data_IF_479371483578
#
_entry.id   IF_479371483578
#
_cell.length_a   1.000
_cell.length_b   1.000
_cell.length_c   1.000
_cell.angle_alpha   90.00
_cell.angle_beta   90.00
_cell.angle_gamma   90.00
#
_symmetry.space_group_name_H-M   'P 1'
#
loop_
_entity.id
_entity.type
_entity.pdbx_description
1 polymer ?
2 non-polymer ?
3 non-polymer ?
4 water ?
#
# COMPACT_ATOMS: atom_id res chain seq x y z
N UNK A 1 -8.52 14.60 -9.84
CA UNK A 1 -7.54 13.64 -9.24
C UNK A 1 -7.77 13.48 -7.76
N UNK A 2 -7.24 12.41 -7.20
CA UNK A 2 -7.44 12.13 -5.77
C UNK A 2 -6.22 12.52 -4.96
N UNK A 3 -6.48 13.31 -3.91
CA UNK A 3 -5.49 13.55 -2.88
C UNK A 3 -5.61 12.47 -1.82
N UNK A 4 -4.50 11.76 -1.55
CA UNK A 4 -4.48 10.58 -0.67
C UNK A 4 -3.97 10.96 0.73
N UNK A 5 -4.38 10.22 1.77
CA UNK A 5 -3.78 10.45 3.08
C UNK A 5 -2.32 9.99 3.14
N UNK A 6 -1.51 10.68 3.95
CA UNK A 6 -0.09 10.47 4.01
C UNK A 6 0.33 9.96 5.38
N UNK A 7 1.17 8.92 5.43
CA UNK A 7 1.64 8.37 6.71
C UNK A 7 2.67 9.34 7.32
N UNK A 8 2.67 9.46 8.64
CA UNK A 8 3.61 10.34 9.39
C UNK A 8 4.57 9.48 10.20
N UNK A 9 5.73 10.01 10.57
CA UNK A 9 6.75 9.29 11.35
C UNK A 9 6.18 8.57 12.54
N UNK A 10 6.60 7.32 12.76
CA UNK A 10 5.99 6.46 13.77
C UNK A 10 4.86 5.54 13.31
N UNK A 11 4.49 5.62 12.03
CA UNK A 11 3.68 4.54 11.42
C UNK A 11 4.65 3.57 10.78
N UNK A 12 4.47 2.29 11.08
CA UNK A 12 5.38 1.25 10.67
C UNK A 12 5.39 0.95 9.17
N UNK A 13 4.40 1.40 8.42
CA UNK A 13 4.40 1.27 6.95
C UNK A 13 5.65 1.88 6.34
N UNK A 14 6.10 2.99 6.93
CA UNK A 14 7.29 3.68 6.50
C UNK A 14 8.59 2.98 6.80
N UNK A 15 8.55 1.92 7.62
CA UNK A 15 9.74 1.20 7.97
C UNK A 15 9.88 -0.09 7.21
N UNK A 16 9.00 -0.46 6.30
CA UNK A 16 9.14 -1.71 5.58
C UNK A 16 10.01 -1.58 4.34
N UNK A 17 10.44 -2.69 3.78
CA UNK A 17 11.00 -2.69 2.44
C UNK A 17 9.82 -2.91 1.49
N UNK A 18 9.57 -1.98 0.62
CA UNK A 18 8.43 -2.03 -0.27
C UNK A 18 8.65 -3.08 -1.30
N UNK A 19 7.58 -3.77 -1.69
CA UNK A 19 7.67 -4.84 -2.70
C UNK A 19 7.78 -4.28 -4.15
N UNK A 20 8.57 -4.95 -5.02
CA UNK A 20 8.66 -4.62 -6.46
C UNK A 20 7.31 -4.71 -7.16
N UNK A 21 7.07 -3.82 -8.11
CA UNK A 21 5.86 -3.88 -8.95
C UNK A 21 6.07 -5.07 -9.88
N UNK A 22 5.05 -5.92 -10.03
CA UNK A 22 5.20 -7.16 -10.78
C UNK A 22 5.04 -6.84 -12.27
N UNK A 23 5.39 -7.81 -13.10
CA UNK A 23 5.32 -7.64 -14.55
C UNK A 23 3.86 -7.38 -15.01
N UNK A 24 2.93 -8.15 -14.45
CA UNK A 24 1.54 -8.04 -14.78
C UNK A 24 0.98 -6.66 -14.48
N UNK A 25 1.50 -5.95 -13.48
CA UNK A 25 1.06 -4.58 -13.14
C UNK A 25 1.56 -3.52 -14.09
N UNK A 26 2.63 -3.79 -14.86
CA UNK A 26 3.18 -2.78 -15.75
C UNK A 26 2.14 -2.45 -16.84
N UNK A 27 2.02 -1.18 -17.24
CA UNK A 27 1.13 -0.78 -18.29
C UNK A 27 -0.36 -1.09 -17.93
N UNK A 28 -0.71 -1.13 -16.65
CA UNK A 28 -2.08 -1.39 -16.21
C UNK A 28 -2.72 -0.10 -15.76
N UNK A 29 -4.05 -0.07 -15.83
CA UNK A 29 -4.83 1.10 -15.34
C UNK A 29 -4.62 1.30 -13.85
N UNK A 30 -4.52 0.18 -13.15
CA UNK A 30 -4.12 0.15 -11.74
C UNK A 30 -2.93 1.08 -11.44
N UNK A 31 -1.83 0.80 -12.14
CA UNK A 31 -0.58 1.52 -11.94
C UNK A 31 -0.65 3.00 -12.37
N UNK A 32 -1.27 3.25 -13.54
CA UNK A 32 -1.49 4.66 -13.97
C UNK A 32 -2.30 5.39 -12.93
N UNK A 33 -3.32 4.76 -12.40
CA UNK A 33 -4.15 5.43 -11.38
C UNK A 33 -3.35 5.69 -10.08
N UNK A 34 -2.58 4.68 -9.65
CA UNK A 34 -1.72 4.84 -8.44
C UNK A 34 -0.80 6.03 -8.63
N UNK A 35 -0.15 6.06 -9.78
CA UNK A 35 0.78 7.12 -10.05
C UNK A 35 0.10 8.47 -10.12
N UNK A 36 -1.05 8.53 -10.75
CA UNK A 36 -1.81 9.79 -10.76
C UNK A 36 -2.18 10.37 -9.36
N UNK A 37 -2.66 9.51 -8.47
CA UNK A 37 -3.00 9.87 -7.06
C UNK A 37 -1.79 10.27 -6.27
N UNK A 38 -0.67 9.55 -6.47
CA UNK A 38 0.58 9.96 -5.84
C UNK A 38 1.00 11.34 -6.32
N UNK A 39 0.84 11.57 -7.63
CA UNK A 39 1.21 12.83 -8.21
C UNK A 39 0.35 13.98 -7.65
N UNK A 40 -0.97 13.87 -7.73
CA UNK A 40 -1.86 14.86 -7.09
C UNK A 40 -1.53 15.17 -5.63
N UNK A 41 -1.25 14.14 -4.85
CA UNK A 41 -0.94 14.27 -3.42
C UNK A 41 0.35 15.03 -3.19
N UNK A 42 1.37 14.72 -3.97
CA UNK A 42 2.66 15.45 -3.89
C UNK A 42 2.42 16.96 -4.21
N UNK A 43 1.72 17.28 -5.31
CA UNK A 43 1.45 18.66 -5.70
C UNK A 43 0.71 19.37 -4.61
N UNK A 44 -0.35 18.76 -4.12
CA UNK A 44 -1.17 19.38 -3.07
C UNK A 44 -0.44 19.54 -1.73
N UNK A 45 0.59 18.74 -1.47
CA UNK A 45 1.40 18.89 -0.25
C UNK A 45 2.67 19.72 -0.49
N UNK A 46 2.81 20.33 -1.66
CA UNK A 46 4.03 21.09 -1.98
C UNK A 46 5.35 20.32 -1.80
N UNK A 47 5.33 19.04 -2.14
CA UNK A 47 6.57 18.26 -2.16
C UNK A 47 7.23 18.29 -3.52
N UNK A 48 8.50 17.90 -3.53
CA UNK A 48 9.29 17.85 -4.75
C UNK A 48 9.57 16.40 -5.13
N UNK A 49 9.07 15.47 -4.30
CA UNK A 49 8.92 14.07 -4.65
C UNK A 49 7.99 13.32 -3.69
N UNK A 50 7.78 12.03 -3.98
CA UNK A 50 6.92 11.16 -3.18
C UNK A 50 7.21 9.70 -3.43
N UNK A 51 7.07 8.86 -2.41
CA UNK A 51 7.22 7.43 -2.55
C UNK A 51 5.90 6.74 -2.14
N UNK A 52 5.57 5.64 -2.80
CA UNK A 52 4.30 4.95 -2.55
C UNK A 52 4.04 4.59 -1.05
N UNK A 53 5.09 4.16 -0.31
CA UNK A 53 4.86 3.92 1.13
C UNK A 53 4.27 5.10 1.91
N UNK A 54 4.51 6.33 1.49
CA UNK A 54 3.97 7.48 2.14
C UNK A 54 2.48 7.61 1.97
N UNK A 55 1.90 6.97 0.96
CA UNK A 55 0.44 6.90 0.81
C UNK A 55 -0.08 5.47 1.10
N UNK A 56 0.64 4.76 1.98
CA UNK A 56 0.26 3.42 2.47
C UNK A 56 0.29 2.31 1.43
N UNK A 57 1.05 2.52 0.34
CA UNK A 57 1.14 1.50 -0.70
C UNK A 57 2.55 0.97 -0.61
N UNK A 58 2.73 -0.27 -0.17
CA UNK A 58 4.08 -0.79 0.02
C UNK A 58 4.63 -1.37 -1.29
N UNK A 59 4.80 -0.48 -2.26
CA UNK A 59 5.26 -0.84 -3.59
C UNK A 59 6.37 0.14 -4.00
N UNK A 60 7.26 -0.32 -4.87
CA UNK A 60 8.44 0.44 -5.32
C UNK A 60 8.12 1.40 -6.49
N UNK A 61 7.40 2.47 -6.17
CA UNK A 61 7.09 3.52 -7.10
C UNK A 61 7.40 4.85 -6.43
N UNK A 62 8.17 5.69 -7.13
CA UNK A 62 8.46 7.03 -6.72
C UNK A 62 8.22 8.05 -7.80
N UNK A 63 8.16 9.31 -7.37
CA UNK A 63 8.07 10.46 -8.27
C UNK A 63 9.11 11.44 -7.82
N UNK A 64 9.91 11.90 -8.78
CA UNK A 64 10.91 12.95 -8.57
C UNK A 64 10.52 14.20 -9.38
N UNK A 65 10.41 15.33 -8.69
CA UNK A 65 9.85 16.48 -9.35
C UNK A 65 10.40 17.75 -8.75
N UNK A 66 11.70 17.91 -8.91
CA UNK A 66 12.38 19.08 -8.38
C UNK A 66 11.65 20.36 -8.83
N UNK A 67 11.23 21.16 -7.84
CA UNK A 67 10.33 22.32 -7.97
C UNK A 67 9.11 22.09 -8.84
N UNK A 75 16.01 25.43 -5.76
CA UNK A 75 15.97 24.09 -6.39
C UNK A 75 15.80 24.17 -7.93
N UNK A 76 16.64 23.43 -8.71
CA UNK A 76 16.29 23.37 -10.17
C UNK A 76 14.84 22.95 -10.45
N UNK A 77 14.34 23.26 -11.63
CA UNK A 77 13.01 22.88 -11.97
C UNK A 77 13.11 21.85 -13.05
N UNK A 78 12.43 20.72 -12.89
CA UNK A 78 12.45 19.64 -13.87
C UNK A 78 11.03 19.21 -14.07
N UNK A 79 10.73 18.55 -15.19
CA UNK A 79 9.44 17.87 -15.33
C UNK A 79 9.43 16.61 -14.42
N UNK A 80 8.31 16.39 -13.74
CA UNK A 80 8.15 15.24 -12.85
C UNK A 80 8.48 13.95 -13.61
N UNK A 81 9.27 13.07 -12.99
CA UNK A 81 9.42 11.73 -13.52
C UNK A 81 8.89 10.64 -12.52
N UNK A 82 8.11 9.70 -13.05
CA UNK A 82 7.61 8.56 -12.30
C UNK A 82 8.58 7.44 -12.56
N UNK A 83 9.03 6.75 -11.50
CA UNK A 83 9.98 5.63 -11.63
C UNK A 83 9.46 4.42 -10.95
N UNK A 84 9.31 3.32 -11.69
CA UNK A 84 8.84 2.03 -11.15
C UNK A 84 10.08 1.13 -10.99
N UNK A 85 10.16 0.39 -9.88
CA UNK A 85 11.32 -0.38 -9.45
C UNK A 85 12.67 0.29 -9.66
N UNK A 86 12.84 1.51 -9.16
CA UNK A 86 14.07 2.24 -9.38
C UNK A 86 15.23 1.57 -8.68
N UNK A 87 16.43 1.65 -9.26
CA UNK A 87 17.64 1.07 -8.67
C UNK A 87 18.81 2.01 -8.92
N UNK A 88 19.48 2.41 -7.86
CA UNK A 88 20.59 3.30 -7.95
C UNK A 88 21.75 2.37 -8.21
N UNK A 89 22.28 2.41 -9.42
CA UNK A 89 23.35 1.52 -9.84
C UNK A 89 24.72 2.05 -9.48
N UNK A 90 24.84 3.37 -9.27
CA UNK A 90 26.07 3.95 -8.84
C UNK A 90 25.80 5.24 -8.10
N UNK A 91 26.43 5.40 -6.93
CA UNK A 91 26.45 6.64 -6.19
C UNK A 91 27.82 7.26 -6.39
N UNK A 92 27.91 8.57 -6.54
CA UNK A 92 29.23 9.21 -6.70
C UNK A 92 29.93 9.31 -5.36
N UNK A 93 31.26 9.34 -5.37
CA UNK A 93 32.01 9.64 -4.13
C UNK A 93 31.82 11.09 -3.70
N UNK A 94 31.66 12.01 -4.65
CA UNK A 94 31.31 13.41 -4.31
C UNK A 94 30.00 13.44 -3.47
N UNK A 95 29.98 14.31 -2.48
CA UNK A 95 28.86 14.46 -1.56
C UNK A 95 28.41 15.93 -1.48
N UNK A 96 27.09 16.14 -1.30
CA UNK A 96 26.51 17.43 -0.91
C UNK A 96 25.69 17.29 0.41
N UNK A 97 25.51 18.42 1.10
CA UNK A 97 24.79 18.50 2.38
C UNK A 97 23.81 19.67 2.17
N UNK A 98 22.55 19.48 2.56
CA UNK A 98 21.53 20.54 2.44
C UNK A 98 20.36 20.25 3.35
N UNK A 99 19.55 21.25 3.68
CA UNK A 99 18.37 21.01 4.52
C UNK A 99 17.30 20.16 3.79
N UNK A 100 16.89 19.04 4.41
CA UNK A 100 15.81 18.15 3.92
C UNK A 100 14.64 18.16 4.92
N UNK A 101 13.43 18.12 4.39
CA UNK A 101 12.22 17.85 5.17
C UNK A 101 11.45 16.81 4.41
N UNK A 102 10.43 16.24 5.04
CA UNK A 102 9.68 15.12 4.53
C UNK A 102 8.19 15.36 4.84
N UNK A 103 7.33 15.06 3.86
CA UNK A 103 5.86 15.15 4.04
C UNK A 103 5.39 14.25 5.22
N UNK A 104 6.22 13.25 5.57
CA UNK A 104 5.94 12.27 6.61
C UNK A 104 6.60 12.54 7.99
N UNK A 105 7.14 13.75 8.22
CA UNK A 105 7.83 14.07 9.48
C UNK A 105 7.27 15.34 10.14
N UNK A 109 12.90 18.74 10.22
CA UNK A 109 13.94 19.05 9.22
C UNK A 109 15.40 18.99 9.76
N UNK A 110 16.38 19.17 8.87
CA UNK A 110 17.80 19.09 9.26
C UNK A 110 18.74 18.85 8.08
N UNK A 111 20.00 18.50 8.37
CA UNK A 111 21.08 18.40 7.35
C UNK A 111 21.31 16.95 6.96
N UNK A 112 21.37 16.67 5.66
CA UNK A 112 21.70 15.32 5.20
C UNK A 112 22.79 15.33 4.14
N UNK A 113 23.85 14.58 4.40
CA UNK A 113 24.87 14.33 3.41
C UNK A 113 24.31 13.34 2.36
N UNK A 114 24.28 13.71 1.09
CA UNK A 114 23.86 12.83 -0.03
C UNK A 114 24.95 12.73 -1.09
N UNK A 115 24.96 11.66 -1.88
CA UNK A 115 25.79 11.63 -3.10
C UNK A 115 25.35 12.78 -4.03
N UNK A 116 26.31 13.43 -4.66
CA UNK A 116 26.05 14.61 -5.52
C UNK A 116 25.61 14.14 -6.92
N UNK A 117 25.96 12.91 -7.28
CA UNK A 117 25.43 12.31 -8.48
C UNK A 117 25.03 10.88 -8.24
N UNK A 118 23.92 10.47 -8.87
CA UNK A 118 23.51 9.07 -8.90
C UNK A 118 23.14 8.65 -10.31
N UNK A 119 23.43 7.41 -10.66
CA UNK A 119 23.02 6.79 -11.92
C UNK A 119 21.90 5.84 -11.54
N UNK A 120 20.71 6.02 -12.12
CA UNK A 120 19.52 5.27 -11.73
C UNK A 120 18.89 4.56 -12.94
N UNK A 121 18.53 3.31 -12.72
CA UNK A 121 17.79 2.51 -13.69
C UNK A 121 16.40 2.25 -13.11
N UNK A 122 15.41 2.38 -13.95
CA UNK A 122 14.01 2.31 -13.54
C UNK A 122 13.17 1.94 -14.71
N UNK A 123 11.92 1.61 -14.46
CA UNK A 123 10.93 1.34 -15.49
C UNK A 123 9.94 2.48 -15.57
N UNK A 124 9.49 2.85 -16.78
CA UNK A 124 8.34 3.72 -16.88
C UNK A 124 7.08 2.94 -16.48
N UNK A 125 5.96 3.67 -16.39
CA UNK A 125 4.61 3.09 -16.15
C UNK A 125 4.14 2.00 -17.17
N UNK A 126 4.64 2.10 -18.41
CA UNK A 126 4.44 1.11 -19.48
C UNK A 126 5.36 -0.05 -19.34
N UNK A 127 6.44 0.16 -18.63
CA UNK A 127 7.37 -0.87 -18.37
C UNK A 127 8.61 -0.78 -19.21
N UNK A 128 8.94 0.38 -19.79
CA UNK A 128 10.17 0.55 -20.57
C UNK A 128 11.33 0.84 -19.59
N UNK A 129 12.47 0.16 -19.79
CA UNK A 129 13.72 0.45 -19.05
C UNK A 129 14.41 1.74 -19.47
N UNK A 130 14.84 2.53 -18.48
CA UNK A 130 15.48 3.82 -18.67
C UNK A 130 16.62 3.90 -17.67
N UNK A 131 17.71 4.49 -18.10
CA UNK A 131 18.82 4.75 -17.23
C UNK A 131 19.24 6.20 -17.38
N UNK A 132 19.39 6.89 -16.27
CA UNK A 132 19.46 8.30 -16.25
C UNK A 132 20.44 8.69 -15.11
N UNK A 133 21.23 9.76 -15.29
CA UNK A 133 22.15 10.30 -14.27
C UNK A 133 21.54 11.57 -13.68
N UNK A 134 21.36 11.64 -12.36
CA UNK A 134 20.87 12.85 -11.70
C UNK A 134 22.02 13.53 -10.97
N UNK A 135 21.94 14.85 -10.91
CA UNK A 135 22.98 15.71 -10.36
C UNK A 135 22.32 16.56 -9.31
N UNK A 136 23.05 16.95 -8.26
CA UNK A 136 22.60 18.00 -7.32
C UNK A 136 21.34 17.64 -6.57
N UNK A 137 20.42 18.59 -6.48
CA UNK A 137 19.18 18.41 -5.73
C UNK A 137 18.26 17.27 -6.21
N UNK A 138 18.01 17.17 -7.52
CA UNK A 138 17.30 15.98 -7.98
C UNK A 138 17.93 14.66 -7.55
N UNK A 139 19.25 14.59 -7.54
CA UNK A 139 19.96 13.39 -7.04
C UNK A 139 19.62 13.12 -5.55
N UNK A 140 19.53 14.17 -4.75
CA UNK A 140 19.12 14.06 -3.35
C UNK A 140 17.65 13.61 -3.23
N UNK A 141 16.77 14.17 -4.07
CA UNK A 141 15.40 13.77 -4.07
C UNK A 141 15.31 12.27 -4.35
N UNK A 142 16.04 11.75 -5.35
CA UNK A 142 15.97 10.35 -5.69
C UNK A 142 16.44 9.53 -4.46
N UNK A 143 17.55 9.94 -3.86
CA UNK A 143 18.08 9.20 -2.72
C UNK A 143 17.15 9.10 -1.55
N UNK A 144 16.49 10.21 -1.28
CA UNK A 144 15.46 10.27 -0.30
C UNK A 144 14.26 9.35 -0.57
N UNK A 145 13.77 9.34 -1.81
CA UNK A 145 12.57 8.55 -2.11
C UNK A 145 12.91 7.03 -2.09
N UNK A 146 14.07 6.68 -2.66
CA UNK A 146 14.56 5.30 -2.61
C UNK A 146 14.76 4.90 -1.14
N UNK A 147 15.20 5.82 -0.28
CA UNK A 147 15.27 5.49 1.16
C UNK A 147 13.88 5.15 1.73
N UNK A 148 12.84 5.87 1.32
CA UNK A 148 11.52 5.50 1.72
C UNK A 148 11.15 4.08 1.33
N UNK A 149 11.50 3.65 0.11
CA UNK A 149 11.24 2.27 -0.37
C UNK A 149 11.95 1.20 0.43
N UNK A 150 13.05 1.56 1.05
CA UNK A 150 13.83 0.66 1.86
C UNK A 150 13.61 0.89 3.36
N UNK A 151 12.61 1.65 3.75
CA UNK A 151 12.26 1.75 5.17
C UNK A 151 13.16 2.67 6.01
N UNK A 152 13.65 3.75 5.40
CA UNK A 152 14.53 4.70 6.05
C UNK A 152 13.99 6.13 5.90
N UNK A 153 13.87 6.83 7.04
CA UNK A 153 13.49 8.24 7.07
C UNK A 153 14.76 9.14 7.17
N UNK A 154 14.71 10.34 6.60
CA UNK A 154 15.90 11.21 6.56
C UNK A 154 16.42 11.51 7.96
N UNK A 155 15.54 11.62 8.95
CA UNK A 155 15.95 11.85 10.36
C UNK A 155 16.95 10.82 10.87
N UNK A 156 16.96 9.61 10.28
CA UNK A 156 17.99 8.57 10.58
C UNK A 156 19.33 8.86 9.93
N UNK A 157 19.40 9.86 9.03
CA UNK A 157 20.60 10.25 8.29
C UNK A 157 21.21 11.58 8.77
N UNK A 158 20.63 12.22 9.80
CA UNK A 158 21.22 13.45 10.33
C UNK A 158 22.42 13.02 11.17
N UNK A 159 23.58 12.94 10.51
CA UNK A 159 24.84 12.41 11.09
C UNK A 159 25.92 13.49 11.12
N UNK B 1 -8.14 -5.73 -14.83
CA UNK B 1 -7.52 -6.95 -15.40
C UNK B 1 -6.38 -7.56 -14.56
N UNK B 2 -5.78 -6.77 -13.68
CA UNK B 2 -4.53 -7.09 -13.02
C UNK B 2 -4.68 -8.01 -11.84
N UNK B 3 -3.81 -9.02 -11.77
CA UNK B 3 -3.68 -9.88 -10.61
C UNK B 3 -2.49 -9.42 -9.79
N UNK B 4 -2.70 -9.02 -8.54
CA UNK B 4 -1.61 -8.47 -7.74
C UNK B 4 -0.77 -9.56 -7.01
N UNK B 5 0.52 -9.31 -6.80
CA UNK B 5 1.29 -10.19 -5.91
C UNK B 5 0.78 -10.17 -4.45
N UNK B 6 0.79 -11.32 -3.84
CA UNK B 6 0.24 -11.53 -2.53
C UNK B 6 1.33 -11.72 -1.50
N UNK B 7 1.22 -11.09 -0.35
CA UNK B 7 2.26 -11.20 0.64
C UNK B 7 2.05 -12.50 1.39
N UNK B 8 3.16 -13.09 1.82
CA UNK B 8 3.16 -14.32 2.59
C UNK B 8 3.54 -14.06 4.05
N UNK B 9 3.04 -14.94 4.91
CA UNK B 9 3.37 -14.99 6.34
C UNK B 9 4.87 -14.84 6.51
N UNK B 10 5.30 -14.02 7.43
CA UNK B 10 6.70 -13.59 7.51
C UNK B 10 6.82 -12.12 7.12
N UNK B 11 6.11 -11.69 6.07
CA UNK B 11 6.21 -10.27 5.61
C UNK B 11 5.52 -9.29 6.54
N UNK B 12 6.22 -8.20 6.84
CA UNK B 12 5.79 -7.32 7.87
C UNK B 12 4.53 -6.56 7.49
N UNK B 13 4.29 -6.31 6.20
CA UNK B 13 3.05 -5.65 5.76
C UNK B 13 1.78 -6.28 6.37
N UNK B 14 1.82 -7.60 6.61
CA UNK B 14 0.67 -8.34 7.12
C UNK B 14 0.42 -8.18 8.62
N UNK B 15 1.38 -7.62 9.35
CA UNK B 15 1.28 -7.40 10.78
C UNK B 15 0.92 -5.94 11.14
N UNK B 16 0.70 -5.06 10.18
CA UNK B 16 0.37 -3.65 10.50
C UNK B 16 -1.11 -3.45 10.77
N UNK B 17 -1.47 -2.29 11.34
CA UNK B 17 -2.83 -1.85 11.43
C UNK B 17 -3.05 -1.01 10.18
N UNK B 18 -3.94 -1.43 9.31
CA UNK B 18 -4.19 -0.76 8.04
C UNK B 18 -4.89 0.58 8.27
N UNK B 19 -4.57 1.57 7.45
CA UNK B 19 -5.12 2.91 7.60
C UNK B 19 -6.48 3.06 6.92
N UNK B 20 -7.38 3.84 7.51
CA UNK B 20 -8.71 4.02 6.90
C UNK B 20 -8.64 4.65 5.50
N UNK B 21 -9.54 4.26 4.62
CA UNK B 21 -9.74 4.94 3.35
C UNK B 21 -10.35 6.31 3.65
N UNK B 22 -9.83 7.34 2.99
CA UNK B 22 -10.27 8.68 3.21
C UNK B 22 -11.50 9.02 2.34
N UNK B 23 -12.17 10.12 2.69
CA UNK B 23 -13.30 10.68 1.92
C UNK B 23 -12.98 10.98 0.44
N UNK B 24 -11.77 11.42 0.18
CA UNK B 24 -11.38 11.81 -1.18
C UNK B 24 -11.31 10.63 -2.12
N UNK B 25 -11.07 9.45 -1.56
CA UNK B 25 -10.93 8.24 -2.36
C UNK B 25 -12.26 7.64 -2.69
N UNK B 26 -13.31 8.01 -1.94
CA UNK B 26 -14.64 7.42 -2.18
C UNK B 26 -15.09 7.84 -3.57
N UNK B 27 -15.67 6.89 -4.28
CA UNK B 27 -16.20 7.10 -5.63
C UNK B 27 -15.10 7.61 -6.59
N UNK B 28 -13.84 7.13 -6.43
CA UNK B 28 -12.75 7.56 -7.33
C UNK B 28 -12.40 6.44 -8.26
N UNK B 29 -11.79 6.77 -9.39
CA UNK B 29 -11.20 5.74 -10.27
C UNK B 29 -10.10 4.99 -9.55
N UNK B 30 -9.36 5.71 -8.72
CA UNK B 30 -8.34 5.14 -7.85
C UNK B 30 -8.92 3.93 -7.11
N UNK B 31 -9.98 4.16 -6.34
CA UNK B 31 -10.55 3.12 -5.48
C UNK B 31 -11.23 2.02 -6.28
N UNK B 32 -11.88 2.36 -7.40
CA UNK B 32 -12.51 1.31 -8.24
C UNK B 32 -11.46 0.38 -8.83
N UNK B 33 -10.31 0.95 -9.20
CA UNK B 33 -9.23 0.18 -9.78
C UNK B 33 -8.58 -0.71 -8.71
N UNK B 34 -8.38 -0.21 -7.49
CA UNK B 34 -7.91 -1.05 -6.37
C UNK B 34 -8.83 -2.27 -6.14
N UNK B 35 -10.12 -1.98 -5.95
CA UNK B 35 -11.13 -2.97 -5.70
C UNK B 35 -11.14 -4.00 -6.82
N UNK B 36 -11.12 -3.53 -8.08
CA UNK B 36 -11.07 -4.46 -9.21
C UNK B 36 -9.84 -5.37 -9.24
N UNK B 37 -8.68 -4.83 -8.97
CA UNK B 37 -7.46 -5.66 -8.90
C UNK B 37 -7.46 -6.66 -7.74
N UNK B 38 -7.97 -6.24 -6.58
CA UNK B 38 -8.19 -7.16 -5.46
C UNK B 38 -9.17 -8.28 -5.84
N UNK B 39 -10.26 -7.94 -6.52
CA UNK B 39 -11.25 -8.92 -6.89
C UNK B 39 -10.64 -9.91 -7.88
N UNK B 40 -9.96 -9.41 -8.89
CA UNK B 40 -9.21 -10.32 -9.82
C UNK B 40 -8.19 -11.23 -9.15
N UNK B 41 -7.50 -10.73 -8.13
CA UNK B 41 -6.51 -11.52 -7.45
C UNK B 41 -7.16 -12.65 -6.65
N UNK B 42 -8.22 -12.32 -5.91
CA UNK B 42 -9.04 -13.31 -5.20
C UNK B 42 -9.55 -14.37 -6.16
N UNK B 43 -10.14 -13.96 -7.27
CA UNK B 43 -10.60 -14.93 -8.28
C UNK B 43 -9.50 -15.86 -8.79
N UNK B 44 -8.39 -15.31 -9.26
CA UNK B 44 -7.23 -16.12 -9.69
C UNK B 44 -6.80 -17.15 -8.63
N UNK B 45 -6.93 -16.84 -7.36
CA UNK B 45 -6.45 -17.79 -6.34
C UNK B 45 -7.54 -18.70 -5.72
N UNK B 46 -8.76 -18.69 -6.27
CA UNK B 46 -9.94 -19.41 -5.72
C UNK B 46 -10.30 -18.98 -4.31
N UNK B 47 -10.16 -17.69 -4.02
CA UNK B 47 -10.54 -17.16 -2.72
C UNK B 47 -12.02 -16.81 -2.61
N UNK B 48 -12.52 -16.74 -1.39
CA UNK B 48 -13.87 -16.26 -1.09
C UNK B 48 -13.82 -14.91 -0.37
N UNK B 49 -12.60 -14.40 -0.18
CA UNK B 49 -12.41 -13.05 0.27
C UNK B 49 -10.96 -12.64 0.11
N UNK B 50 -10.70 -11.37 0.40
CA UNK B 50 -9.37 -10.84 0.33
C UNK B 50 -9.34 -9.53 1.05
N UNK B 51 -8.19 -9.22 1.59
CA UNK B 51 -7.99 -7.94 2.27
C UNK B 51 -6.78 -7.22 1.64
N UNK B 52 -6.89 -5.90 1.54
CA UNK B 52 -5.85 -5.09 0.93
C UNK B 52 -4.41 -5.28 1.41
N UNK B 53 -4.19 -5.37 2.75
CA UNK B 53 -2.79 -5.71 3.18
C UNK B 53 -2.14 -6.90 2.46
N UNK B 54 -2.94 -7.88 2.04
CA UNK B 54 -2.41 -9.05 1.42
C UNK B 54 -1.88 -8.77 0.03
N UNK B 55 -2.28 -7.67 -0.61
CA UNK B 55 -1.68 -7.25 -1.89
C UNK B 55 -0.79 -5.98 -1.74
N UNK B 56 -0.19 -5.84 -0.57
CA UNK B 56 0.69 -4.75 -0.18
C UNK B 56 0.06 -3.36 -0.12
N UNK B 57 -1.23 -3.31 0.13
CA UNK B 57 -1.91 -2.03 0.23
C UNK B 57 -2.36 -1.95 1.67
N UNK B 58 -1.78 -1.06 2.45
CA UNK B 58 -2.11 -0.98 3.89
C UNK B 58 -3.31 -0.04 4.14
N UNK B 59 -4.46 -0.45 3.61
CA UNK B 59 -5.72 0.27 3.63
C UNK B 59 -6.85 -0.68 3.98
N UNK B 60 -7.86 -0.12 4.63
CA UNK B 60 -8.96 -0.89 5.18
C UNK B 60 -10.00 -1.15 4.11
N UNK B 61 -9.68 -2.08 3.20
CA UNK B 61 -10.60 -2.52 2.15
C UNK B 61 -10.58 -4.03 2.17
N UNK B 62 -11.76 -4.63 2.21
CA UNK B 62 -11.88 -6.09 2.10
C UNK B 62 -12.93 -6.43 1.07
N UNK B 63 -12.89 -7.66 0.63
CA UNK B 63 -13.93 -8.20 -0.22
C UNK B 63 -14.39 -9.51 0.40
N UNK B 64 -15.70 -9.72 0.38
CA UNK B 64 -16.35 -10.90 0.95
C UNK B 64 -17.22 -11.50 -0.15
N UNK B 65 -17.03 -12.78 -0.43
CA UNK B 65 -17.65 -13.37 -1.61
C UNK B 65 -17.75 -14.87 -1.45
N UNK B 66 -18.71 -15.31 -0.64
CA UNK B 66 -18.82 -16.71 -0.21
C UNK B 66 -19.00 -17.69 -1.39
N UNK B 79 -23.04 -12.62 -4.43
CA UNK B 79 -22.27 -11.67 -5.22
C UNK B 79 -21.17 -11.14 -4.34
N UNK B 80 -19.98 -10.91 -4.89
CA UNK B 80 -18.88 -10.34 -4.09
C UNK B 80 -19.22 -8.96 -3.56
N UNK B 81 -18.97 -8.70 -2.28
CA UNK B 81 -19.26 -7.38 -1.70
C UNK B 81 -17.93 -6.71 -1.33
N UNK B 82 -17.73 -5.48 -1.80
CA UNK B 82 -16.61 -4.61 -1.41
C UNK B 82 -16.97 -3.76 -0.18
N UNK B 83 -16.18 -3.88 0.87
CA UNK B 83 -16.41 -3.11 2.11
C UNK B 83 -15.25 -2.18 2.37
N UNK B 84 -15.53 -0.90 2.50
CA UNK B 84 -14.56 0.12 2.81
C UNK B 84 -14.70 0.55 4.30
N UNK B 85 -13.61 0.58 5.02
CA UNK B 85 -13.56 0.91 6.46
C UNK B 85 -14.59 0.12 7.27
N UNK B 86 -14.67 -1.24 7.10
CA UNK B 86 -15.59 -2.03 7.87
C UNK B 86 -15.26 -2.02 9.34
N UNK B 87 -16.30 -2.13 10.17
CA UNK B 87 -16.22 -2.21 11.63
C UNK B 87 -17.18 -3.28 12.10
N UNK B 88 -16.72 -4.25 12.85
CA UNK B 88 -17.60 -5.24 13.42
C UNK B 88 -18.22 -4.63 14.70
N UNK B 89 -19.51 -4.31 14.66
CA UNK B 89 -20.19 -3.64 15.80
C UNK B 89 -20.57 -4.56 16.95
N UNK B 90 -20.91 -5.81 16.67
CA UNK B 90 -21.06 -6.81 17.71
C UNK B 90 -20.87 -8.18 17.16
N UNK B 91 -20.38 -9.05 18.03
CA UNK B 91 -20.14 -10.47 17.74
C UNK B 91 -21.17 -11.18 18.59
N UNK B 92 -21.75 -12.25 18.11
CA UNK B 92 -22.53 -13.18 18.93
C UNK B 92 -21.61 -13.99 19.82
N UNK B 93 -22.03 -14.26 21.08
CA UNK B 93 -21.27 -15.17 21.99
C UNK B 93 -21.46 -16.64 21.56
N UNK B 94 -22.50 -16.92 20.79
CA UNK B 94 -22.63 -18.16 20.06
C UNK B 94 -21.43 -18.25 19.11
N UNK B 95 -20.55 -19.24 19.33
CA UNK B 95 -19.34 -19.53 18.51
C UNK B 95 -19.55 -20.71 17.53
N UNK B 96 -18.73 -20.78 16.48
CA UNK B 96 -18.69 -21.94 15.56
C UNK B 96 -17.25 -22.14 15.04
N UNK B 97 -16.88 -23.38 14.76
CA UNK B 97 -15.58 -23.74 14.20
C UNK B 97 -15.75 -23.90 12.69
N UNK B 98 -14.80 -23.40 11.91
CA UNK B 98 -14.73 -23.69 10.48
C UNK B 98 -13.27 -23.96 10.13
N UNK B 99 -13.04 -24.71 9.05
CA UNK B 99 -11.71 -24.86 8.46
C UNK B 99 -11.42 -23.59 7.68
N UNK B 100 -10.29 -22.96 8.00
CA UNK B 100 -9.82 -21.76 7.27
C UNK B 100 -8.47 -22.08 6.64
N UNK B 101 -8.24 -21.54 5.46
CA UNK B 101 -6.89 -21.37 4.91
C UNK B 101 -6.80 -19.92 4.45
N UNK B 102 -5.59 -19.46 4.16
CA UNK B 102 -5.40 -18.03 3.85
C UNK B 102 -4.44 -17.97 2.67
N UNK B 103 -4.74 -17.15 1.66
CA UNK B 103 -3.81 -16.90 0.54
C UNK B 103 -2.42 -16.51 0.99
N UNK B 104 -2.30 -15.84 2.15
CA UNK B 104 -1.01 -15.50 2.73
C UNK B 104 -0.32 -16.59 3.56
N UNK B 105 -0.98 -17.74 3.76
CA UNK B 105 -0.35 -18.86 4.52
C UNK B 105 -0.33 -20.10 3.63
N UNK B 106 0.75 -20.32 2.86
CA UNK B 106 0.71 -21.42 1.86
C UNK B 106 0.78 -22.88 2.40
N UNK B 108 -0.55 -24.52 5.23
CA UNK B 108 -1.16 -24.61 6.52
C UNK B 108 -2.61 -24.05 6.51
N UNK B 109 -3.59 -24.93 6.74
CA UNK B 109 -4.98 -24.58 6.97
C UNK B 109 -5.29 -24.94 8.40
N UNK B 110 -6.44 -24.55 8.93
CA UNK B 110 -6.67 -24.71 10.35
C UNK B 110 -8.12 -24.60 10.73
N UNK B 111 -8.46 -25.11 11.90
CA UNK B 111 -9.85 -25.13 12.38
C UNK B 111 -9.93 -23.96 13.40
N UNK B 112 -10.79 -22.98 13.15
CA UNK B 112 -10.81 -21.73 13.92
C UNK B 112 -12.19 -21.38 14.48
N UNK B 113 -12.25 -20.94 15.71
CA UNK B 113 -13.53 -20.54 16.26
C UNK B 113 -13.89 -19.12 15.86
N UNK B 114 -15.10 -18.91 15.36
CA UNK B 114 -15.57 -17.58 15.05
C UNK B 114 -16.93 -17.31 15.71
N UNK B 115 -17.26 -16.03 15.95
CA UNK B 115 -18.65 -15.70 16.27
C UNK B 115 -19.54 -16.17 15.14
N UNK B 116 -20.67 -16.83 15.46
CA UNK B 116 -21.59 -17.35 14.42
C UNK B 116 -22.24 -16.20 13.66
N UNK B 117 -22.38 -15.06 14.30
CA UNK B 117 -23.01 -13.91 13.68
C UNK B 117 -22.30 -12.64 14.07
N UNK B 118 -22.23 -11.69 13.13
CA UNK B 118 -21.63 -10.38 13.36
C UNK B 118 -22.48 -9.27 12.79
N UNK B 119 -22.54 -8.15 13.46
CA UNK B 119 -23.14 -6.98 12.87
C UNK B 119 -22.00 -6.08 12.42
N UNK B 120 -22.09 -5.60 11.18
CA UNK B 120 -21.01 -4.85 10.53
C UNK B 120 -21.49 -3.56 9.89
N UNK B 121 -20.75 -2.50 10.08
CA UNK B 121 -20.96 -1.27 9.34
C UNK B 121 -19.77 -1.05 8.39
N UNK B 122 -20.06 -0.53 7.20
CA UNK B 122 -19.04 -0.27 6.23
C UNK B 122 -19.52 0.72 5.20
N UNK B 123 -18.58 1.25 4.43
CA UNK B 123 -18.89 2.06 3.24
C UNK B 123 -18.79 1.27 1.92
N UNK B 124 -19.67 1.57 0.96
CA UNK B 124 -19.55 1.02 -0.37
C UNK B 124 -18.41 1.83 -1.04
N UNK B 125 -18.06 1.43 -2.25
CA UNK B 125 -17.10 2.21 -3.07
C UNK B 125 -17.56 3.64 -3.37
N UNK B 126 -18.88 3.88 -3.40
CA UNK B 126 -19.44 5.22 -3.63
C UNK B 126 -19.48 6.07 -2.40
N UNK B 127 -19.21 5.45 -1.26
CA UNK B 127 -19.16 6.14 0.00
C UNK B 127 -20.49 6.10 0.74
N UNK B 128 -21.40 5.19 0.41
CA UNK B 128 -22.67 5.16 1.13
C UNK B 128 -22.55 4.22 2.34
N UNK B 129 -23.02 4.68 3.50
CA UNK B 129 -22.99 3.91 4.72
C UNK B 129 -24.06 2.85 4.66
N UNK B 130 -23.63 1.66 5.04
CA UNK B 130 -24.43 0.43 5.07
C UNK B 130 -24.19 -0.22 6.44
N UNK B 131 -25.15 -0.97 6.93
CA UNK B 131 -25.00 -1.79 8.14
C UNK B 131 -25.69 -3.11 7.89
N UNK B 132 -25.14 -4.20 8.38
CA UNK B 132 -25.73 -5.49 8.04
C UNK B 132 -25.24 -6.60 8.99
N UNK B 133 -25.96 -7.70 9.05
CA UNK B 133 -25.52 -8.83 9.83
C UNK B 133 -25.17 -9.94 8.87
N UNK B 134 -24.15 -10.73 9.23
CA UNK B 134 -23.81 -11.97 8.51
C UNK B 134 -23.90 -13.12 9.50
N UNK B 135 -24.19 -14.31 9.00
CA UNK B 135 -24.34 -15.54 9.79
C UNK B 135 -23.44 -16.58 9.15
N UNK B 136 -22.93 -17.51 9.96
CA UNK B 136 -22.27 -18.67 9.40
C UNK B 136 -20.99 -18.30 8.64
N UNK B 137 -20.88 -18.78 7.41
CA UNK B 137 -19.64 -18.72 6.65
C UNK B 137 -19.26 -17.30 6.22
N UNK B 138 -20.19 -16.53 5.60
CA UNK B 138 -19.94 -15.13 5.32
C UNK B 138 -19.43 -14.39 6.53
N UNK B 139 -19.93 -14.78 7.70
CA UNK B 139 -19.53 -14.10 8.94
C UNK B 139 -18.12 -14.47 9.34
N UNK B 140 -17.74 -15.71 9.13
CA UNK B 140 -16.35 -16.11 9.34
C UNK B 140 -15.40 -15.40 8.38
N UNK B 141 -15.81 -15.24 7.11
CA UNK B 141 -15.07 -14.52 6.09
C UNK B 141 -14.80 -13.10 6.51
N UNK B 142 -15.86 -12.40 6.92
CA UNK B 142 -15.76 -11.06 7.44
C UNK B 142 -14.75 -10.94 8.58
N UNK B 143 -14.78 -11.89 9.52
CA UNK B 143 -13.93 -11.78 10.71
C UNK B 143 -12.48 -12.02 10.35
N UNK B 144 -12.28 -12.91 9.38
CA UNK B 144 -10.92 -13.26 8.89
C UNK B 144 -10.30 -12.05 8.20
N UNK B 145 -11.07 -11.43 7.29
CA UNK B 145 -10.59 -10.30 6.55
C UNK B 145 -10.34 -9.09 7.44
N UNK B 146 -11.27 -8.80 8.35
CA UNK B 146 -11.08 -7.73 9.28
C UNK B 146 -9.88 -8.01 10.14
N UNK B 147 -9.66 -9.25 10.54
CA UNK B 147 -8.40 -9.56 11.23
C UNK B 147 -7.09 -9.11 10.50
N UNK B 148 -7.00 -9.35 9.19
CA UNK B 148 -5.95 -8.82 8.32
C UNK B 148 -5.76 -7.31 8.45
N UNK B 149 -6.86 -6.55 8.51
CA UNK B 149 -6.75 -5.13 8.73
C UNK B 149 -6.12 -4.75 10.06
N UNK B 150 -6.09 -5.64 11.05
CA UNK B 150 -5.55 -5.37 12.40
C UNK B 150 -4.26 -6.14 12.66
N UNK B 151 -3.64 -6.62 11.59
CA UNK B 151 -2.36 -7.31 11.66
C UNK B 151 -2.41 -8.72 12.19
N UNK B 152 -3.55 -9.41 12.10
CA UNK B 152 -3.72 -10.77 12.65
C UNK B 152 -4.00 -11.81 11.54
N UNK B 153 -3.17 -12.84 11.51
CA UNK B 153 -3.42 -14.03 10.72
C UNK B 153 -4.20 -15.10 11.54
N UNK B 154 -4.94 -15.96 10.86
CA UNK B 154 -5.79 -16.98 11.50
C UNK B 154 -5.05 -17.96 12.43
N UNK B 155 -3.78 -18.24 12.14
CA UNK B 155 -2.94 -19.14 13.00
C UNK B 155 -2.70 -18.59 14.39
N UNK B 156 -2.64 -17.27 14.49
CA UNK B 156 -2.65 -16.60 15.78
C UNK B 156 -3.97 -16.78 16.54
N UNK B 157 -5.06 -17.15 15.89
CA UNK B 157 -6.30 -17.49 16.61
C UNK B 157 -6.50 -18.95 16.97
N UNK B 158 -5.40 -19.70 16.95
CA UNK B 158 -5.34 -21.13 17.18
C UNK B 158 -4.24 -21.30 18.22
N UNK B 159 -4.39 -22.29 19.09
CA UNK B 159 -3.27 -23.00 19.77
C UNK B 159 -3.73 -23.70 21.07
X LIG C 1 10.06 11.97 2.50
X LIG D 1 8.83 15.22 0.16
X LIG D 1 8.87 13.80 0.67
X LIG D 1 8.75 13.58 1.87
X LIG D 1 9.13 12.85 -0.24
X LIG D 1 9.39 11.55 0.11
X LIG D 1 10.15 15.92 0.47
X LIG D 1 9.88 17.37 0.25
X LIG D 1 9.24 17.68 -0.74
X LIG D 1 11.32 15.50 -0.44
X LIG D 1 12.66 16.00 0.14
X LIG D 1 13.86 15.77 -0.76
X LIG D 1 15.07 16.54 -0.25
X LIG D 1 16.35 16.01 -0.83
X LIG D 1 10.40 18.23 1.12
X LIG D 1 10.35 19.69 0.88
X LIG D 1 9.39 20.35 1.87
X LIG D 1 8.00 19.64 1.82
X LIG D 1 9.96 20.40 3.29
X LIG D 1 11.78 20.27 0.81
X LIG D 1 12.68 19.79 1.52
X LIG D 1 12.00 21.29 -0.09
X LIG D 1 13.35 21.84 -0.32
X LIG D 1 11.00 21.97 -0.95
X LIG D 1 11.77 22.96 -1.81
X LIG D 1 13.25 22.64 -1.62
X LIG D 1 13.76 22.73 0.88
X LIG D 1 14.70 22.04 1.69
X LIG E 1 -6.46 -14.43 4.75
X LIG F 1 -8.88 -15.76 1.41
X LIG F 1 -7.99 -14.91 2.31
X LIG F 1 -6.90 -15.30 2.68
X LIG F 1 -8.47 -13.76 2.70
X LIG F 1 -7.76 -12.96 3.59
X LIG F 1 -9.42 -16.89 2.28
X LIG F 1 -9.87 -18.03 1.40
X LIG F 1 -10.61 -17.85 0.41
X LIG F 1 -10.60 -16.37 3.12
X LIG F 1 -10.81 -17.18 4.39
X LIG F 1 -12.25 -17.00 4.89
X LIG F 1 -12.68 -17.91 6.05
X LIG F 1 -12.64 -19.34 5.59
X LIG F 1 -9.47 -19.24 1.78
X LIG F 1 -9.98 -20.46 1.13
X LIG F 1 -8.83 -21.21 0.46
X LIG F 1 -8.35 -20.42 -0.76
X LIG F 1 -7.63 -21.46 1.38
X LIG F 1 -10.82 -21.25 2.12
X LIG F 1 -10.41 -21.36 3.29
X LIG F 1 -12.00 -21.78 1.68
X LIG F 1 -13.07 -22.27 2.60
X LIG F 1 -12.44 -21.93 0.28
X LIG F 1 -13.80 -22.60 0.31
X LIG F 1 -14.01 -23.09 1.72
X LIG F 1 -12.62 -23.09 3.83
X LIG F 1 -11.44 -23.88 3.69
#
# INVERSE_FOLDING_TARGET
SVVLPVAKRGEDILKLIAAPVSANELNSNWLYQLADAMHATMLERNGVGIAAPQVYISKRVIIVASRPNPRYPDAPEMNAVVMVNPEILEFSSEMCLGEEGCLSVPDERGQVERAEMVKVKYLTLQGEMVETVFQGFPARIVQHEVDHLNGILFVERIS
SVVLPVAKRGEDILKLIAAPVSANELNSNWLYQLADAMHATMLERNGVGIAAPQVYISKRVIIVASRPNPRYPDAPEMNAVVMVNPEILEFSSEMCLGEEGCLSVPDERGQVERAEMVKVKYLTLQGEMVETVFQGFPARIVQHEVDHLNGILFVERIS
ZN ZN
BB2 C5 C3 O4 N1 O2 C6 C12 O13 C7 C8 C9 C10 C11 N14 C15 C16 C18 C17 C19 O20 N21 C22 C23 C24 C25 C26 O27
ZN ZN
BB2 C5 C3 O4 N1 O2 C6 C12 O13 C7 C8 C9 C10 C11 N14 C15 C16 C18 C17 C19 O20 N21 C22 C23 C24 C25 C26 O27
#
